data_IF_894795553795
#
_entry.id   IF_894795553795
#
_cell.length_a   1.000
_cell.length_b   1.000
_cell.length_c   1.000
_cell.angle_alpha   90.00
_cell.angle_beta   90.00
_cell.angle_gamma   90.00
#
_symmetry.space_group_name_H-M   'P 1'
#
loop_
_entity.id
_entity.type
_entity.pdbx_description
1 polymer ?
#
# COMPACT_ATOMS: atom_id res chain seq x y z
N UNK A 1 9.74 -25.44 9.39
CA UNK A 1 8.46 -24.05 8.89
C UNK A 1 8.88 -24.39 7.50
N UNK A 2 7.62 -25.17 7.21
CA UNK A 2 7.57 -25.30 5.93
C UNK A 2 7.93 -24.04 4.72
N UNK A 3 9.35 -24.34 3.69
CA UNK A 3 9.39 -23.22 2.54
C UNK A 3 8.14 -22.73 1.99
N UNK A 4 8.16 -21.30 1.79
CA UNK A 4 7.08 -20.90 0.58
C UNK A 4 7.52 -20.58 -0.29
N UNK A 5 7.08 -21.93 -1.29
CA UNK A 5 7.51 -22.36 -2.97
C UNK A 5 6.58 -21.04 -3.22
N UNK A 6 7.51 -20.15 -4.09
CA UNK A 6 6.98 -18.97 -4.85
C UNK A 6 5.92 -19.63 -5.79
N UNK A 7 5.31 -19.04 -5.91
CA UNK A 7 4.10 -19.28 -6.69
C UNK A 7 4.31 -19.28 -8.50
N UNK A 8 4.95 -20.05 -9.03
CA UNK A 8 4.95 -19.92 -10.54
C UNK A 8 4.09 -18.99 -11.47
N UNK A 9 4.31 -17.51 -11.90
CA UNK A 9 3.79 -16.48 -12.39
C UNK A 9 3.83 -15.07 -11.87
N UNK A 10 4.60 -14.89 -10.69
CA UNK A 10 4.59 -13.64 -9.93
C UNK A 10 5.86 -13.43 -9.34
N UNK A 11 7.06 -12.55 -10.56
CA UNK A 11 7.73 -11.91 -9.62
C UNK A 11 7.25 -10.34 -8.93
N UNK A 12 7.43 -10.59 -8.16
CA UNK A 12 7.69 -9.70 -7.61
C UNK A 12 8.13 -8.47 -8.16
N UNK A 13 8.50 -7.07 -8.82
CA UNK A 13 9.19 -7.47 -9.81
C UNK A 13 10.56 -6.61 -9.43
N UNK A 14 11.39 -7.68 -9.40
CA UNK A 14 12.59 -6.85 -9.43
C UNK A 14 13.52 -7.86 -7.74
N UNK A 15 12.38 -8.11 -6.75
CA UNK A 15 12.76 -8.96 -5.74
C UNK A 15 13.33 -8.11 -4.40
N UNK A 16 12.77 -8.09 -3.69
CA UNK A 16 13.07 -7.59 -2.52
C UNK A 16 14.11 -7.00 -2.07
N UNK A 17 14.93 -5.82 -1.46
CA UNK A 17 15.92 -5.44 -1.57
C UNK A 17 16.34 -5.98 0.16
N UNK A 18 17.88 -5.71 0.47
CA UNK A 18 18.20 -6.33 1.74
C UNK A 18 17.41 -6.09 2.61
N UNK A 19 17.17 -6.52 3.57
CA UNK A 19 16.45 -5.97 4.73
C UNK A 19 14.41 -5.96 4.61
N UNK A 20 14.17 -6.37 3.26
CA UNK A 20 12.77 -6.41 3.17
C UNK A 20 11.90 -7.90 3.41
N UNK A 21 10.98 -7.57 3.51
CA UNK A 21 10.83 -8.94 3.31
C UNK A 21 8.80 -9.18 2.25
N UNK A 22 9.19 -10.19 1.74
CA UNK A 22 7.62 -10.30 0.83
C UNK A 22 6.79 -10.81 1.73
N UNK A 23 5.38 -10.48 1.25
CA UNK A 23 4.49 -10.62 1.64
C UNK A 23 3.40 -11.43 0.09
N UNK A 24 2.87 -12.26 0.36
CA UNK A 24 1.93 -12.70 -0.71
C UNK A 24 0.66 -13.21 -0.49
N UNK A 25 -0.21 -12.91 -1.02
CA UNK A 25 -1.54 -13.11 -0.70
C UNK A 25 -1.91 -14.81 -1.10
N UNK A 26 -2.51 -15.47 -0.27
CA UNK A 26 -2.57 -17.10 -0.04
C UNK A 26 -2.83 -17.55 -1.37
N UNK A 27 -3.68 -16.92 -2.22
CA UNK A 27 -3.65 -17.18 -3.58
C UNK A 27 -3.63 -16.54 -4.69
N UNK A 28 -2.13 -15.94 -4.60
CA UNK A 28 -1.58 -15.08 -5.76
C UNK A 28 -2.15 -13.75 -6.34
N UNK A 29 -3.36 -13.22 -5.75
CA UNK A 29 -3.95 -12.16 -6.32
C UNK A 29 -2.94 -10.94 -6.20
N UNK A 30 -2.07 -10.67 -4.95
CA UNK A 30 -0.92 -9.70 -5.08
C UNK A 30 0.29 -10.20 -3.85
N UNK A 31 1.19 -9.29 -3.98
CA UNK A 31 2.71 -9.64 -3.80
C UNK A 31 3.24 -8.34 -3.60
N UNK A 32 3.87 -7.87 -2.10
CA UNK A 32 4.59 -6.36 -2.57
C UNK A 32 6.14 -7.12 -1.19
N UNK A 33 6.83 -6.20 -1.50
CA UNK A 33 7.77 -6.17 -0.44
C UNK A 33 7.79 -4.82 0.77
N UNK A 34 7.77 -5.08 2.00
CA UNK A 34 7.71 -4.31 2.81
C UNK A 34 9.02 -4.42 3.89
N UNK A 35 9.48 -3.61 4.61
CA UNK A 35 10.98 -3.64 5.63
C UNK A 35 10.61 -4.59 6.86
N UNK A 36 12.02 -5.46 6.91
CA UNK A 36 11.63 -6.62 8.15
C UNK A 36 11.33 -5.81 9.73
N UNK A 37 11.62 -4.42 9.63
CA UNK A 37 11.55 -3.62 11.06
C UNK A 37 10.01 -2.72 10.88
N UNK A 38 9.44 -3.05 10.39
CA UNK A 38 7.80 -2.91 10.09
C UNK A 38 6.92 -4.27 11.11
N UNK A 39 5.53 -3.55 11.17
CA UNK A 39 4.24 -4.54 11.69
C UNK A 39 3.92 -4.82 10.22
N UNK A 40 3.73 -5.92 10.08
CA UNK A 40 2.40 -6.17 9.13
C UNK A 40 1.23 -7.11 9.81
N UNK A 41 -0.06 -6.50 9.35
CA UNK A 41 -0.99 -6.88 9.71
C UNK A 41 -1.71 -7.29 8.18
N UNK A 42 -2.35 -8.68 8.71
CA UNK A 42 -3.29 -9.22 7.65
C UNK A 42 -5.26 -9.47 8.49
N UNK A 43 -5.97 -8.83 8.13
CA UNK A 43 -7.32 -8.29 8.22
C UNK A 43 -7.79 -9.68 7.45
N UNK A 44 -8.25 -10.49 7.59
CA UNK A 44 -9.38 -11.82 7.06
C UNK A 44 -10.74 -11.10 7.17
N UNK A 45 -11.59 -10.42 6.81
CA UNK A 45 -12.87 -9.96 7.23
C UNK A 45 -13.08 -11.46 6.72
N UNK A 46 -13.84 -12.05 8.49
CA UNK A 46 -14.55 -13.25 8.56
C UNK A 46 -16.10 -13.00 8.19
N UNK A 47 -16.57 -11.59 7.93
CA UNK A 47 -17.99 -11.84 7.40
C UNK A 47 -17.89 -11.55 5.64
N UNK A 48 -16.43 -11.06 5.23
CA UNK A 48 -16.92 -11.15 3.85
C UNK A 48 -15.94 -11.61 3.09
N UNK A 49 -15.40 -12.72 2.87
CA UNK A 49 -14.38 -13.41 2.56
C UNK A 49 -13.88 -13.09 0.44
N UNK A 50 -14.64 -12.07 0.13
CA UNK A 50 -14.17 -11.60 -1.11
C UNK A 50 -13.54 -10.07 -0.62
N UNK A 51 -13.29 -9.93 0.72
CA UNK A 51 -12.56 -9.10 1.31
C UNK A 51 -10.95 -9.24 1.84
N UNK A 52 -9.73 -8.76 1.23
CA UNK A 52 -8.73 -9.26 2.35
C UNK A 52 -7.75 -8.34 2.36
N UNK A 53 -7.53 -7.43 3.54
CA UNK A 53 -6.68 -6.35 3.94
C UNK A 53 -5.65 -6.67 5.01
N UNK A 54 -4.27 -6.20 3.95
CA UNK A 54 -3.25 -6.58 4.26
C UNK A 54 -2.41 -5.34 4.57
N UNK A 55 -1.85 -4.45 6.45
CA UNK A 55 -1.63 -3.71 7.04
C UNK A 55 -0.46 -3.78 7.03
N UNK A 56 0.61 -2.60 6.50
CA UNK A 56 2.09 -2.55 6.67
C UNK A 56 2.02 -1.27 7.61
N UNK A 57 2.20 -1.20 9.12
CA UNK A 57 2.26 -0.29 9.79
C UNK A 57 4.02 -0.26 10.53
N UNK A 58 4.35 1.39 10.03
CA UNK A 58 5.72 1.20 10.81
C UNK A 58 5.32 2.08 12.37
N UNK A 59 5.82 1.15 13.46
CA UNK A 59 5.64 1.44 14.95
C UNK A 59 6.36 2.81 14.58
N UNK A 60 5.88 3.85 15.71
CA UNK A 60 7.16 4.65 16.08
C UNK A 60 6.20 5.16 17.11
N UNK A 61 6.82 5.77 18.60
CA UNK A 61 7.02 5.63 20.11
C UNK A 61 5.77 7.13 19.73
N UNK A 62 5.47 7.93 19.21
CA UNK A 62 5.09 8.64 19.08
C UNK A 62 3.64 9.11 18.10
N UNK A 63 3.23 8.39 17.35
CA UNK A 63 1.47 8.26 17.07
C UNK A 63 1.66 8.23 15.40
N UNK A 64 2.72 8.51 14.75
CA UNK A 64 2.51 9.19 13.25
C UNK A 64 3.38 8.37 12.64
N UNK A 65 3.63 7.70 11.47
CA UNK A 65 4.30 6.80 10.89
C UNK A 65 3.63 6.23 9.64
N UNK A 66 4.33 5.54 8.47
CA UNK A 66 4.03 4.63 7.49
C UNK A 66 2.93 4.04 7.92
N UNK A 67 1.66 4.02 7.00
CA UNK A 67 0.58 2.99 6.59
C UNK A 67 -0.07 2.47 5.69
N UNK A 68 0.21 1.36 5.34
CA UNK A 68 0.20 1.06 4.21
C UNK A 68 -1.08 -0.04 4.31
N UNK A 69 -2.17 0.29 3.55
CA UNK A 69 -3.39 -0.71 3.46
C UNK A 69 -3.91 -1.02 1.65
N UNK A 70 -3.53 -2.09 1.90
CA UNK A 70 -3.53 -2.97 0.48
C UNK A 70 -4.58 -3.81 0.77
N UNK A 71 -5.72 -3.71 -0.27
CA UNK A 71 -6.68 -4.51 0.19
C UNK A 71 -7.03 -5.19 -1.19
N UNK A 72 -7.84 -6.60 -1.77
CA UNK A 72 -8.38 -6.97 -2.94
C UNK A 72 -10.16 -6.87 -2.22
N UNK A 73 -10.64 -6.18 -3.30
CA UNK A 73 -12.15 -6.77 -3.25
C UNK A 73 -12.45 -7.32 -5.00
N UNK A 74 -13.76 -8.30 -5.12
CA UNK A 74 -13.98 -9.27 -5.80
C UNK A 74 -14.79 -8.23 -6.56
N UNK A 75 -15.55 -7.44 -6.33
CA UNK A 75 -16.76 -6.39 -6.23
C UNK A 75 -16.18 -5.83 -7.72
N UNK A 76 -16.92 -5.71 -8.82
CA UNK A 76 -16.79 -5.20 -10.61
C UNK A 76 -16.94 -3.37 -10.20
N UNK A 77 -17.36 -2.78 -9.35
CA UNK A 77 -17.41 -1.33 -9.43
C UNK A 77 -15.91 -1.39 -8.60
N UNK A 78 -14.98 -0.23 -9.57
CA UNK A 78 -13.95 0.07 -8.71
C UNK A 78 -14.71 0.74 -7.37
N UNK A 79 -13.90 0.20 -6.27
CA UNK A 79 -14.12 1.18 -5.08
C UNK A 79 -14.03 2.33 -5.02
N UNK A 80 -13.38 3.08 -5.99
CA UNK A 80 -12.65 4.23 -5.52
C UNK A 80 -13.66 5.15 -6.20
N UNK A 81 -13.80 4.87 -7.65
CA UNK A 81 -14.88 6.06 -8.63
C UNK A 81 -14.32 7.41 -8.87
N UNK A 82 -13.96 8.37 -8.18
CA UNK A 82 -12.57 8.63 -7.64
C UNK A 82 -12.01 8.49 -7.22
N UNK A 83 -10.12 8.14 -7.23
CA UNK A 83 -9.21 7.56 -6.58
C UNK A 83 -9.14 9.54 -5.11
N UNK A 84 -9.60 9.63 -5.64
CA UNK A 84 -9.57 10.84 -4.64
C UNK A 84 -10.64 11.53 -3.84
N UNK A 85 -11.53 10.68 -3.55
CA UNK A 85 -12.85 11.31 -2.92
C UNK A 85 -12.13 10.34 -1.61
N UNK A 86 -13.28 10.88 -0.87
CA UNK A 86 -12.48 10.40 1.21
C UNK A 86 -11.21 10.90 1.69
N UNK A 87 -10.78 11.73 1.75
CA UNK A 87 -9.35 11.70 2.69
C UNK A 87 -9.57 12.69 4.14
N UNK A 88 -9.72 12.24 5.45
CA UNK A 88 -9.67 12.89 6.46
C UNK A 88 -8.67 14.12 6.77
N UNK A 89 -8.05 14.32 5.35
CA UNK A 89 -6.55 15.49 6.11
C UNK A 89 -6.07 16.09 4.53
N UNK A 90 -7.08 16.60 3.46
CA UNK A 90 -6.43 16.59 2.63
C UNK A 90 -6.67 18.08 2.71
N UNK A 91 -5.44 18.63 1.88
CA UNK A 91 -5.29 20.47 1.58
C UNK A 91 -5.73 20.54 0.13
N UNK A 92 -4.87 19.29 -0.46
CA UNK A 92 -4.80 19.72 -1.73
C UNK A 92 -4.53 17.74 -2.29
N UNK A 93 -4.90 18.10 -3.74
CA UNK A 93 -4.04 16.89 -4.14
C UNK A 93 -4.23 16.70 -5.54
N UNK A 94 -3.35 15.93 -6.44
CA UNK A 94 -3.02 16.12 -7.69
C UNK A 94 -2.87 14.16 -8.34
N UNK A 95 -3.74 13.70 -9.53
CA UNK A 95 -3.81 12.69 -9.71
C UNK A 95 -2.62 12.64 -10.72
N UNK A 96 -2.04 11.83 -10.57
CA UNK A 96 -0.90 10.96 -11.42
C UNK A 96 -1.04 9.80 -12.12
N UNK A 97 -0.15 9.18 -12.99
CA UNK A 97 -0.08 8.16 -14.12
C UNK A 97 1.15 7.16 -13.34
N UNK A 98 0.66 6.01 -12.65
CA UNK A 98 1.23 4.95 -12.21
C UNK A 98 1.41 3.83 -12.85
N UNK A 99 3.05 2.83 -13.03
CA UNK A 99 2.71 2.01 -13.78
C UNK A 99 2.86 0.54 -12.74
N UNK A 100 1.78 0.23 -12.31
CA UNK A 100 1.94 -1.28 -11.39
C UNK A 100 1.45 -2.59 -12.37
N UNK A 101 2.16 -3.36 -12.06
CA UNK A 101 2.54 -4.42 -12.57
C UNK A 101 2.53 -4.76 -14.05
N UNK A 102 2.71 -3.65 -15.17
CA UNK A 102 2.45 -3.10 -16.41
C UNK A 102 1.28 -2.44 -16.75
N UNK A 103 0.46 -2.55 -16.11
CA UNK A 103 -0.75 -2.01 -16.23
C UNK A 103 -0.70 -0.04 -15.29
N UNK A 104 -1.27 0.66 -16.41
CA UNK A 104 -1.21 2.14 -15.87
C UNK A 104 -2.56 2.13 -15.31
N UNK A 105 -2.09 3.20 -13.47
CA UNK A 105 -3.56 3.16 -13.29
C UNK A 105 -3.51 4.56 -13.03
N UNK A 106 -4.34 5.44 -12.42
CA UNK A 106 -4.86 6.49 -11.68
C UNK A 106 -4.23 6.75 -10.21
N UNK A 107 -3.31 7.46 -9.65
CA UNK A 107 -3.01 7.32 -8.50
C UNK A 107 -3.52 8.79 -7.80
N UNK A 108 -4.19 9.07 -6.97
CA UNK A 108 -4.01 9.85 -6.22
C UNK A 108 -3.10 10.95 -5.25
N UNK A 109 -2.47 11.81 -5.24
CA UNK A 109 -1.51 11.70 -4.55
C UNK A 109 -2.09 13.26 -3.53
N UNK A 110 -2.26 13.26 -2.29
CA UNK A 110 -3.17 13.89 -1.47
C UNK A 110 -1.23 14.13 -0.57
N UNK A 111 -1.98 16.10 -0.30
CA UNK A 111 -0.59 16.46 0.56
C UNK A 111 -1.93 16.74 1.54
N UNK A 112 -1.80 17.31 2.92
CA UNK A 112 -2.45 18.27 3.91
C UNK A 112 -1.66 17.41 5.33
N UNK A 113 -2.72 18.18 6.51
CA UNK A 113 -2.46 17.97 7.87
C UNK A 113 -3.39 17.38 8.54
N UNK A 114 -2.68 16.80 9.97
CA UNK A 114 -3.72 16.04 10.86
C UNK A 114 -4.65 17.00 11.28
N UNK A 115 -6.15 16.62 11.51
CA UNK A 115 -6.97 17.54 11.85
C UNK A 115 -6.26 18.14 13.33
N UNK A 116 -6.28 19.33 13.64
CA UNK A 116 -5.90 20.20 14.35
C UNK A 116 -4.67 19.64 14.87
N UNK A 117 -4.15 19.55 14.56
CA UNK A 117 -2.19 19.33 14.32
C UNK A 117 -1.88 20.16 13.09
N UNK A 118 -1.70 21.37 12.87
CA UNK A 118 -1.53 22.00 11.73
C UNK A 118 0.05 21.45 11.42
N UNK A 119 1.07 21.31 11.88
CA UNK A 119 2.44 20.97 12.38
C UNK A 119 2.66 19.56 11.98
N UNK A 120 1.76 18.82 11.31
CA UNK A 120 2.05 17.10 11.34
C UNK A 120 1.60 17.27 9.82
N UNK A 121 2.20 17.59 8.73
CA UNK A 121 2.37 16.85 7.26
C UNK A 121 2.02 15.72 7.35
N UNK A 122 0.87 15.51 6.61
CA UNK A 122 0.65 13.85 6.38
C UNK A 122 0.16 14.22 4.96
N UNK A 123 0.79 12.92 3.94
CA UNK A 123 0.77 12.49 2.81
C UNK A 123 -0.18 11.15 2.63
N UNK A 124 -0.98 11.32 1.38
CA UNK A 124 -1.43 9.52 1.02
C UNK A 124 -1.14 9.82 -0.30
N UNK A 125 -1.37 8.55 -0.88
CA UNK A 125 -1.28 7.98 -2.30
C UNK A 125 -2.48 6.95 -2.10
N UNK A 126 -3.44 6.66 -3.20
CA UNK A 126 -4.31 6.53 -3.24
C UNK A 126 -4.99 5.68 -4.79
N UNK A 127 -4.70 4.52 -4.90
CA UNK A 127 -4.94 3.89 -6.81
C UNK A 127 -5.77 2.38 -6.23
N UNK A 128 -6.38 2.49 -7.53
CA UNK A 128 -7.03 0.51 -7.56
C UNK A 128 -6.09 0.27 -8.59
N UNK A 129 -6.01 -1.21 -8.67
CA UNK A 129 -5.35 -2.08 -9.58
C UNK A 129 -6.51 -2.92 -9.90
N UNK A 130 -6.96 -3.47 -11.36
CA UNK A 130 -7.27 -4.68 -11.64
C UNK A 130 -7.07 -5.88 -11.74
N UNK A 131 -7.59 -6.87 -10.68
CA UNK A 131 -6.59 -8.43 -10.77
C UNK A 131 -7.44 -8.93 -12.17
N UNK A 132 -6.48 -10.01 -12.61
CA UNK A 132 -6.63 -11.13 -13.35
C UNK A 132 -7.84 -11.53 -13.25
N UNK A 133 -8.09 -12.50 -12.23
CA UNK A 133 -9.00 -13.16 -11.97
C UNK A 133 -11.11 -12.44 -11.53
N UNK A 134 -10.97 -11.29 -11.62
CA UNK A 134 -11.45 -10.32 -11.39
C UNK A 134 -11.35 -9.54 -9.86
N UNK A 135 -11.73 -8.21 -9.73
CA UNK A 135 -12.19 -7.94 -8.81
C UNK A 135 -11.29 -6.61 -8.66
N UNK A 136 -10.56 -5.95 -7.78
CA UNK A 136 -9.78 -4.60 -7.53
C UNK A 136 -8.88 -4.86 -6.39
N UNK A 137 -7.47 -4.58 -6.39
CA UNK A 137 -6.45 -4.36 -5.52
C UNK A 137 -6.51 -2.97 -4.98
N UNK A 138 -7.38 -2.50 -3.75
CA UNK A 138 -7.02 -0.98 -3.90
C UNK A 138 -5.78 -0.93 -2.71
N UNK A 139 -5.23 0.12 -2.86
CA UNK A 139 -4.25 0.68 -2.13
C UNK A 139 -3.90 2.02 -1.39
N UNK A 140 -3.82 2.23 -0.08
CA UNK A 140 -3.77 3.46 0.44
C UNK A 140 -2.79 3.77 1.36
N UNK A 141 -1.51 4.67 0.96
CA UNK A 141 -0.49 4.45 1.46
C UNK A 141 -0.25 6.05 1.96
N UNK A 142 -0.07 6.03 3.61
CA UNK A 142 -0.51 7.18 3.98
C UNK A 142 0.67 7.80 4.72
N UNK A 143 1.33 8.34 5.22
CA UNK A 143 3.14 8.72 5.63
C UNK A 143 2.80 9.90 5.98
N UNK A 144 3.68 10.62 7.63
CA UNK A 144 3.56 11.60 8.03
C UNK A 144 4.89 12.15 8.19
N UNK A 145 5.04 13.43 8.94
CA UNK A 145 6.03 14.36 9.54
C UNK A 145 6.25 14.17 11.23
N UNK A 146 7.17 14.17 11.49
CA UNK A 146 8.65 14.65 10.81
C UNK A 146 9.35 13.60 10.72
N UNK A 147 9.73 14.02 9.44
CA UNK A 147 10.65 13.19 8.32
C UNK A 147 11.86 12.12 9.06
N UNK A 148 11.01 10.87 9.53
CA UNK A 148 11.99 9.84 10.59
C UNK A 148 12.89 9.54 9.05
N UNK A 149 14.38 9.54 9.02
CA UNK A 149 14.96 8.95 8.47
C UNK A 149 15.45 7.92 9.36
N UNK A 150 14.76 6.38 8.83
CA UNK A 150 15.28 5.25 9.56
C UNK A 150 16.06 4.59 8.72
N UNK A 151 17.33 4.21 9.09
CA UNK A 151 18.74 3.72 8.14
C UNK A 151 19.13 4.63 7.00
N UNK A 152 18.91 5.66 6.84
CA UNK A 152 19.18 6.58 5.86
C UNK A 152 17.75 6.77 5.00
N UNK A 153 16.74 6.32 4.69
CA UNK A 153 15.39 6.29 4.18
C UNK A 153 14.24 7.17 4.76
N UNK A 154 13.87 7.87 3.67
CA UNK A 154 12.86 8.22 4.26
C UNK A 154 11.34 7.51 4.22
N UNK A 155 10.46 7.82 4.88
CA UNK A 155 9.20 7.22 4.84
C UNK A 155 8.42 7.47 3.02
N UNK A 156 8.84 8.47 2.95
CA UNK A 156 8.03 8.83 1.35
C UNK A 156 9.05 7.56 0.33
N UNK A 157 10.01 7.50 0.66
CA UNK A 157 11.05 6.69 -0.36
C UNK A 157 10.36 5.29 0.17
N UNK A 158 10.22 4.69 1.32
CA UNK A 158 9.50 3.40 1.82
C UNK A 158 8.24 3.24 0.93
N UNK A 159 7.12 4.51 0.89
CA UNK A 159 5.93 4.31 0.45
C UNK A 159 6.29 4.13 -0.67
N UNK A 160 7.17 4.34 -1.38
CA UNK A 160 6.92 4.47 -2.96
C UNK A 160 7.98 3.08 -3.41
N UNK A 161 8.89 2.29 -2.42
CA UNK A 161 9.54 0.81 -2.82
C UNK A 161 8.41 0.15 -2.48
N UNK A 162 7.40 0.13 -1.49
CA UNK A 162 6.14 -0.48 -1.33
C UNK A 162 5.27 -0.38 -2.77
N UNK A 163 5.06 0.61 -3.40
CA UNK A 163 4.02 1.05 -4.76
C UNK A 163 4.88 0.12 -6.00
N UNK A 164 6.21 0.30 -5.65
CA UNK A 164 6.70 -0.07 -6.67
C UNK A 164 7.32 -1.39 -7.04
N UNK A 165 7.44 -1.80 -5.80
CA UNK A 165 7.21 -3.72 -5.38
C UNK A 165 6.24 -4.52 -5.57
N UNK A 166 5.09 -3.69 -6.02
CA UNK A 166 3.60 -4.20 -5.64
C UNK A 166 3.55 -4.74 -6.96
N UNK A 167 3.13 -6.36 -6.83
CA UNK A 167 2.71 -7.32 -7.86
C UNK A 167 1.43 -7.38 -7.57
N UNK A 168 0.15 -7.39 -9.03
CA UNK A 168 -1.01 -7.46 -8.90
C UNK A 168 -1.21 -8.85 -10.43
N UNK A 169 -2.03 -9.93 -9.59
CA UNK A 169 -1.61 -10.65 -11.15
C UNK A 169 -3.88 -10.54 -11.60
#
# INVERSE_FOLDING_TARGET
>A
MPAVTAAPGGQAPGGCVNRELIYQDPTGRFAFCYPSDVRLITIEDNFDPSSLGTSVEYPFENGDGLVASISWTKDSSTAMGDPCNDADFVVSHRVEKLSISRKMVDACFQDGTVPNQPDIERKGIRFEVAATEGGYVAVYVVYGRPTVERGGATLESVAMRLINSLAVN
#
